data_IF_625096931502
#
_entry.id   IF_625096931502
#
_cell.length_a   1.000
_cell.length_b   1.000
_cell.length_c   1.000
_cell.angle_alpha   90.00
_cell.angle_beta   90.00
_cell.angle_gamma   90.00
#
_symmetry.space_group_name_H-M   'P 1'
#
loop_
_entity.id
_entity.type
_entity.pdbx_description
1 polymer ?
#
# COMPACT_ATOMS: atom_id res chain seq x y z
N UNK A 1 9.33 18.21 -15.86
CA UNK A 1 7.58 17.60 -15.63
C UNK A 1 7.11 18.18 -17.01
N UNK A 2 7.16 17.86 -17.88
CA UNK A 2 5.71 18.02 -19.50
C UNK A 2 5.10 18.72 -18.69
N UNK A 3 4.68 20.19 -19.20
CA UNK A 3 3.37 20.54 -19.14
C UNK A 3 2.32 19.94 -20.11
N UNK A 4 0.91 19.36 -20.16
CA UNK A 4 0.13 18.63 -20.84
C UNK A 4 -0.64 19.82 -21.08
N UNK A 5 -0.93 20.21 -22.67
CA UNK A 5 -1.76 20.96 -23.43
C UNK A 5 -2.75 20.62 -24.21
N UNK A 6 -3.21 19.80 -24.05
CA UNK A 6 -5.02 19.20 -23.90
C UNK A 6 -4.85 19.50 -25.55
N UNK A 7 -3.94 18.28 -26.26
CA UNK A 7 -3.53 18.44 -27.12
C UNK A 7 -3.34 17.09 -28.02
N UNK A 8 -3.54 16.42 -29.18
CA UNK A 8 -3.77 15.06 -29.88
C UNK A 8 -2.28 14.82 -30.40
N UNK A 9 -1.84 13.74 -30.49
CA UNK A 9 -0.49 13.11 -31.28
C UNK A 9 -0.38 14.06 -32.33
N UNK A 10 -0.37 14.02 -33.54
CA UNK A 10 -1.00 14.61 -34.21
C UNK A 10 0.00 16.02 -34.18
N UNK A 11 -0.78 16.76 -33.41
CA UNK A 11 -0.13 18.02 -33.02
C UNK A 11 1.24 18.75 -32.22
N UNK A 12 1.65 17.61 -32.01
CA UNK A 12 3.05 17.65 -31.64
C UNK A 12 4.13 17.21 -32.60
N UNK A 13 5.09 17.78 -32.01
CA UNK A 13 6.97 17.82 -32.93
C UNK A 13 7.29 16.82 -32.37
N UNK A 14 8.64 16.20 -33.06
CA UNK A 14 9.11 15.24 -32.84
C UNK A 14 10.14 15.28 -31.26
N UNK A 15 10.31 16.27 -31.50
CA UNK A 15 10.82 16.36 -29.87
C UNK A 15 9.92 16.81 -28.53
N UNK A 16 8.81 17.57 -28.80
CA UNK A 16 7.85 17.42 -27.51
C UNK A 16 7.08 16.04 -27.24
N UNK A 17 7.16 15.32 -28.25
CA UNK A 17 6.42 14.21 -28.10
C UNK A 17 7.77 13.45 -27.55
N UNK A 18 9.16 13.23 -27.78
CA UNK A 18 10.17 12.49 -26.97
C UNK A 18 9.90 13.61 -25.51
N UNK A 19 10.00 14.27 -25.36
CA UNK A 19 9.94 15.26 -24.06
C UNK A 19 8.74 14.35 -23.31
N UNK A 20 7.61 14.51 -24.07
CA UNK A 20 6.37 13.71 -23.09
C UNK A 20 6.39 12.27 -22.90
N UNK A 21 7.08 11.60 -23.47
CA UNK A 21 7.53 10.13 -23.14
C UNK A 21 8.78 10.13 -22.49
N UNK A 22 9.67 10.77 -22.46
CA UNK A 22 10.79 10.60 -21.30
C UNK A 22 9.97 11.16 -19.79
N UNK A 23 8.78 12.35 -20.05
CA UNK A 23 7.94 12.75 -18.72
C UNK A 23 7.26 11.61 -18.10
N UNK A 24 6.46 10.57 -19.07
CA UNK A 24 5.66 9.51 -18.53
C UNK A 24 6.36 8.79 -18.13
N UNK A 25 7.31 8.31 -18.76
CA UNK A 25 8.68 6.87 -18.53
C UNK A 25 9.17 6.96 -17.02
N UNK A 26 9.67 8.86 -16.52
CA UNK A 26 9.92 9.61 -15.19
C UNK A 26 8.80 8.85 -14.38
N UNK A 27 7.50 9.63 -14.62
CA UNK A 27 6.59 9.46 -13.83
C UNK A 27 5.91 7.62 -13.39
N UNK A 28 6.43 6.61 -14.56
CA UNK A 28 6.39 5.56 -14.59
C UNK A 28 6.96 4.70 -13.53
N UNK A 29 8.30 4.96 -13.27
CA UNK A 29 9.63 4.84 -12.83
C UNK A 29 9.28 5.43 -11.11
N UNK A 30 9.25 6.54 -10.94
CA UNK A 30 8.98 7.01 -9.89
C UNK A 30 7.38 6.32 -8.80
N UNK A 31 6.50 5.54 -10.03
CA UNK A 31 5.43 4.70 -9.27
C UNK A 31 5.68 3.91 -9.05
N UNK A 32 6.67 3.03 -9.70
CA UNK A 32 7.40 1.91 -9.33
C UNK A 32 8.38 2.00 -8.24
N UNK A 33 9.29 3.12 -7.87
CA UNK A 33 9.86 3.14 -6.54
C UNK A 33 9.20 3.34 -5.47
N UNK A 34 7.62 3.94 -6.02
CA UNK A 34 7.09 4.41 -4.79
C UNK A 34 6.15 2.72 -4.60
N UNK A 35 6.10 2.10 -5.17
CA UNK A 35 5.15 0.31 -4.82
C UNK A 35 6.79 -0.34 -4.03
N UNK A 36 7.81 0.09 -4.54
CA UNK A 36 8.86 -0.45 -3.98
C UNK A 36 9.31 -0.49 -2.92
N UNK A 37 9.08 0.75 -2.39
CA UNK A 37 9.65 1.14 -0.86
C UNK A 37 8.07 0.80 -0.40
N UNK A 38 6.86 1.03 -0.53
CA UNK A 38 5.77 0.70 0.22
C UNK A 38 5.74 -1.06 0.31
N UNK A 39 6.16 -2.05 -0.92
CA UNK A 39 6.80 -3.37 0.05
C UNK A 39 7.98 -3.45 0.72
N UNK A 40 9.14 -2.71 0.56
CA UNK A 40 9.97 -2.69 1.45
C UNK A 40 9.54 -2.24 2.89
N UNK A 41 8.82 -1.17 2.96
CA UNK A 41 8.48 -1.29 4.31
C UNK A 41 7.16 -1.92 4.89
N UNK A 42 6.26 -2.59 4.11
CA UNK A 42 5.47 -3.77 4.56
C UNK A 42 6.34 -4.87 4.78
N UNK A 43 7.30 -5.38 4.72
CA UNK A 43 8.75 -6.52 5.07
C UNK A 43 8.85 -6.02 6.26
N UNK A 44 9.39 -4.91 6.46
CA UNK A 44 9.44 -4.93 7.93
C UNK A 44 8.14 -4.72 8.52
N UNK A 45 7.29 -4.27 8.11
CA UNK A 45 5.80 -4.67 9.40
C UNK A 45 5.57 -5.77 9.41
N UNK A 46 6.06 -6.97 8.49
CA UNK A 46 5.82 -8.17 8.50
C UNK A 46 7.06 -8.99 9.59
N UNK A 47 8.22 -8.12 9.89
CA UNK A 47 9.24 -8.67 10.65
C UNK A 47 8.93 -8.10 12.09
N UNK A 48 7.99 -6.82 12.48
CA UNK A 48 7.58 -6.78 13.74
C UNK A 48 6.34 -7.38 13.92
N UNK A 49 5.49 -8.31 12.64
CA UNK A 49 4.80 -8.63 13.41
C UNK A 49 5.43 -10.36 13.87
N UNK A 50 5.89 -10.72 13.24
CA UNK A 50 6.91 -11.61 13.53
C UNK A 50 7.56 -12.02 15.34
N UNK A 51 7.62 -10.69 15.62
CA UNK A 51 8.03 -10.15 16.48
C UNK A 51 6.91 -10.04 17.83
N UNK A 52 6.09 -9.54 17.39
CA UNK A 52 4.83 -9.12 18.10
C UNK A 52 4.40 -10.92 18.44
N UNK A 53 3.64 -11.75 17.24
CA UNK A 53 3.97 -12.96 17.69
C UNK A 53 4.71 -13.60 18.94
N UNK A 54 5.72 -13.40 18.21
CA UNK A 54 6.85 -14.50 18.96
C UNK A 54 6.72 -13.99 20.42
N UNK A 55 6.84 -12.61 20.60
CA UNK A 55 6.50 -12.38 22.03
C UNK A 55 5.03 -12.74 22.81
N UNK A 56 4.20 -12.71 22.06
CA UNK A 56 2.99 -13.27 22.52
C UNK A 56 2.95 -14.82 22.71
N UNK A 57 3.28 -15.33 21.77
CA UNK A 57 3.40 -16.88 22.16
C UNK A 57 4.44 -16.99 23.52
N UNK A 58 5.74 -16.05 23.62
CA UNK A 58 6.42 -16.85 24.97
C UNK A 58 5.44 -16.62 25.94
N UNK A 59 4.73 -15.06 25.93
CA UNK A 59 3.93 -14.98 27.14
C UNK A 59 2.53 -15.55 27.34
N UNK A 60 1.82 -16.86 26.28
CA UNK A 60 1.36 -17.87 26.44
C UNK A 60 2.01 -18.79 27.13
N UNK A 61 2.92 -19.09 26.44
CA UNK A 61 3.84 -20.09 27.51
C UNK A 61 4.67 -20.08 28.84
N UNK A 62 4.78 -18.89 29.35
CA UNK A 62 4.58 -18.46 30.64
C UNK A 62 3.49 -18.80 31.85
N UNK A 63 2.44 -18.39 30.99
CA UNK A 63 0.82 -18.99 31.42
C UNK A 63 0.50 -20.03 32.33
N UNK A 64 1.18 -20.64 33.25
CA UNK A 64 1.20 -21.79 34.06
C UNK A 64 -0.16 -22.66 34.04
N UNK A 65 -1.09 -21.99 34.09
CA UNK A 65 -2.66 -22.58 34.59
C UNK A 65 -3.63 -21.66 34.24
N UNK A 66 -3.74 -20.30 33.94
CA UNK A 66 -5.38 -19.79 33.36
C UNK A 66 -4.73 -18.97 32.51
N UNK A 67 -5.11 -18.97 30.90
CA UNK A 67 -4.54 -17.60 30.12
C UNK A 67 -6.18 -16.98 29.88
N UNK A 68 -5.71 -14.85 30.68
CA UNK A 68 -6.98 -14.60 30.71
C UNK A 68 -7.88 -14.38 29.54
N UNK A 69 -9.16 -14.07 29.63
CA UNK A 69 -10.15 -13.89 28.39
C UNK A 69 -9.32 -12.30 27.87
N UNK A 70 -8.65 -11.44 27.90
CA UNK A 70 -8.37 -10.24 27.41
C UNK A 70 -7.01 -10.46 27.13
N UNK A 71 -5.92 -12.12 27.34
CA UNK A 71 -4.91 -11.85 26.48
C UNK A 71 -5.56 -12.84 25.33
N UNK A 72 -6.36 -13.25 24.89
CA UNK A 72 -7.16 -13.85 23.81
C UNK A 72 -7.27 -12.81 22.98
N UNK A 73 -8.13 -11.87 23.51
CA UNK A 73 -9.07 -11.19 22.72
C UNK A 73 -7.29 -10.13 22.42
N UNK A 74 -6.34 -9.78 23.48
CA UNK A 74 -5.27 -9.19 22.52
C UNK A 74 -4.29 -10.11 21.56
N UNK A 75 -4.18 -11.14 21.34
CA UNK A 75 -4.00 -12.14 20.26
C UNK A 75 -4.97 -12.01 18.95
N UNK A 76 -6.20 -11.56 19.12
CA UNK A 76 -7.10 -11.67 18.46
C UNK A 76 -6.44 -10.34 17.57
N UNK A 77 -6.15 -9.31 17.94
CA UNK A 77 -6.35 -7.90 18.23
C UNK A 77 -4.26 -7.97 16.73
N UNK A 78 -4.05 -8.75 17.84
CA UNK A 78 -2.47 -9.20 16.33
C UNK A 78 -2.74 -9.44 15.27
N UNK A 79 -3.65 -11.07 15.35
CA UNK A 79 -3.79 -11.71 14.36
C UNK A 79 -4.84 -10.40 13.33
N UNK A 80 -5.16 -9.93 13.60
CA UNK A 80 -5.92 -8.65 12.84
C UNK A 80 -4.97 -8.11 12.20
N UNK A 81 -4.11 -7.38 12.86
CA UNK A 81 -3.01 -7.00 12.06
C UNK A 81 -2.38 -7.17 11.54
N UNK A 82 -1.83 -8.24 11.34
CA UNK A 82 -1.15 -9.50 10.68
C UNK A 82 -1.80 -9.33 9.20
N UNK A 83 -2.85 -10.13 9.21
CA UNK A 83 -4.34 -9.54 8.15
C UNK A 83 -4.24 -8.20 7.27
N UNK A 84 -4.00 -7.41 7.94
CA UNK A 84 -4.14 -5.84 7.71
C UNK A 84 -3.20 -5.94 6.70
N UNK A 85 -1.84 -6.31 7.07
CA UNK A 85 -0.47 -6.28 6.70
C UNK A 85 -0.73 -6.69 5.51
N UNK A 86 -1.11 -8.29 5.51
CA UNK A 86 -0.97 -9.18 4.08
C UNK A 86 -2.08 -8.60 3.24
N UNK A 87 -3.53 -7.72 3.49
CA UNK A 87 -3.72 -7.54 2.88
C UNK A 87 -3.60 -6.39 2.26
N UNK A 88 -2.81 -5.15 2.97
CA UNK A 88 -2.28 -4.33 2.08
C UNK A 88 -1.14 -4.61 1.13
N UNK A 89 -0.43 -5.90 0.96
CA UNK A 89 0.39 -6.35 0.06
C UNK A 89 -0.44 -6.60 -1.03
N UNK A 90 -1.68 -7.47 -1.01
CA UNK A 90 -2.52 -8.01 -1.85
C UNK A 90 -3.13 -6.70 -3.10
N UNK A 91 -3.47 -5.37 -1.78
CA UNK A 91 -3.91 -4.43 -2.41
C UNK A 91 -2.99 -3.66 -3.15
N UNK A 92 -1.67 -3.46 -2.80
CA UNK A 92 -0.43 -2.29 -3.31
C UNK A 92 -0.21 -3.58 -5.03
N UNK A 93 -0.33 -4.97 -4.82
CA UNK A 93 -0.26 -5.21 -5.82
C UNK A 93 -1.43 -5.35 -7.12
N UNK A 94 -2.13 -5.54 -6.64
CA UNK A 94 -3.72 -5.18 -7.80
C UNK A 94 -3.60 -3.87 -7.82
N UNK A 95 -3.24 -3.11 -7.23
CA UNK A 95 -3.57 -1.68 -7.57
C UNK A 95 -2.18 -1.13 -9.00
N UNK A 96 -1.20 -1.76 -8.39
CA UNK A 96 -0.03 -1.28 -9.51
C UNK A 96 -0.33 -1.75 -10.65
N UNK A 97 -1.14 -3.27 -10.69
CA UNK A 97 -1.26 -4.17 -12.41
C UNK A 97 -2.59 -3.15 -12.57
N UNK A 98 -3.87 -2.51 -12.15
CA UNK A 98 -4.48 -1.99 -12.56
C UNK A 98 -4.31 -0.84 -13.12
N UNK A 99 -2.99 0.09 -12.68
CA UNK A 99 -2.84 1.43 -13.26
C UNK A 99 -1.92 0.85 -14.17
N UNK A 100 -1.09 0.33 -14.26
CA UNK A 100 -0.15 -0.39 -15.45
C UNK A 100 -1.65 -0.36 -16.89
N UNK A 101 -2.23 -1.08 -16.99
CA UNK A 101 -3.49 -1.54 -17.78
C UNK A 101 -4.20 -0.31 -18.09
N UNK A 102 -4.29 0.55 -17.43
CA UNK A 102 -4.68 1.58 -17.83
C UNK A 102 -4.09 2.84 -18.01
N UNK A 103 -2.59 3.05 -17.58
CA UNK A 103 -1.70 3.56 -18.53
C UNK A 103 -1.63 3.16 -19.92
N UNK A 104 -1.26 1.76 -20.36
CA UNK A 104 -1.08 1.29 -21.34
C UNK A 104 -2.85 1.99 -22.20
N UNK A 105 -3.81 1.45 -21.76
CA UNK A 105 -5.15 1.98 -22.44
C UNK A 105 -4.99 3.45 -22.75
N UNK A 106 -4.70 4.59 -21.93
CA UNK A 106 -4.55 5.80 -22.05
C UNK A 106 -3.07 6.18 -23.00
N UNK A 107 -2.30 5.21 -22.96
CA UNK A 107 -1.42 5.62 -24.12
C UNK A 107 -1.65 4.94 -25.32
N UNK A 108 -2.57 3.86 -25.55
CA UNK A 108 -2.66 3.20 -26.90
C UNK A 108 -4.06 4.43 -27.37
N UNK A 109 -5.01 4.85 -26.41
CA UNK A 109 -6.10 5.64 -26.87
C UNK A 109 -4.86 7.38 -27.31
N UNK A 110 -4.45 7.61 -26.84
CA UNK A 110 -3.80 9.21 -27.39
C UNK A 110 -3.10 8.49 -29.06
N UNK A 111 -2.23 7.07 -29.12
CA UNK A 111 -1.23 7.01 -30.23
C UNK A 111 -2.10 6.99 -31.11
N UNK A 112 -3.48 6.55 -31.11
CA UNK A 112 -4.67 6.63 -32.16
C UNK A 112 -5.39 7.73 -32.30
N UNK A 113 -4.95 8.97 -31.42
CA UNK A 113 -5.71 10.27 -31.93
C UNK A 113 -6.90 10.20 -31.43
N UNK A 114 -7.76 8.93 -30.09
CA UNK A 114 -8.89 9.41 -30.05
C UNK A 114 -9.27 10.04 -28.81
N UNK A 115 -7.74 10.15 -27.86
CA UNK A 115 -8.25 10.95 -26.76
C UNK A 115 -6.57 12.43 -27.06
N UNK A 116 -6.97 13.36 -25.75
CA UNK A 116 -5.35 14.20 -25.75
C UNK A 116 -4.37 13.36 -25.02
N UNK A 117 -3.72 14.39 -24.75
CA UNK A 117 -2.22 14.06 -23.60
C UNK A 117 -3.33 14.31 -22.21
N UNK A 118 -4.61 15.35 -21.85
CA UNK A 118 -4.88 15.15 -20.73
C UNK A 118 -5.24 13.83 -19.78
N UNK A 119 -5.65 12.52 -20.98
CA UNK A 119 -5.81 11.55 -20.30
C UNK A 119 -5.09 10.76 -19.35
N UNK A 120 -3.63 11.27 -19.69
CA UNK A 120 -2.45 11.01 -18.51
C UNK A 120 -2.51 11.52 -17.06
N UNK A 121 -3.05 12.91 -17.29
CA UNK A 121 -3.31 13.98 -16.01
C UNK A 121 -4.52 13.00 -15.25
N UNK A 122 -5.16 12.19 -16.28
CA UNK A 122 -6.19 12.00 -15.11
C UNK A 122 -5.81 10.53 -14.39
N UNK A 123 -5.34 9.86 -15.36
CA UNK A 123 -4.98 8.16 -14.95
C UNK A 123 -3.76 8.44 -13.48
N UNK A 124 -3.12 9.61 -13.63
CA UNK A 124 -1.89 9.56 -13.23
C UNK A 124 -2.72 10.12 -11.54
N UNK A 125 -3.53 11.28 -11.56
CA UNK A 125 -3.99 11.48 -10.36
C UNK A 125 -4.80 10.18 -9.71
N UNK A 126 -5.80 9.75 -10.58
CA UNK A 126 -6.62 8.24 -9.98
C UNK A 126 -5.10 7.12 -9.62
N UNK A 127 -4.38 7.08 -9.88
CA UNK A 127 -2.93 6.51 -9.44
C UNK A 127 -2.83 6.21 -8.17
N UNK A 128 -2.00 7.69 -8.05
CA UNK A 128 -1.48 7.74 -6.82
C UNK A 128 -1.92 8.23 -6.08
N UNK A 129 -3.61 8.51 -6.20
CA UNK A 129 -4.55 8.97 -4.75
C UNK A 129 -5.62 7.64 -4.37
N UNK A 130 -5.42 7.06 -4.94
CA UNK A 130 -6.00 5.78 -4.97
C UNK A 130 -4.61 4.28 -3.94
N UNK A 131 -3.70 4.19 -4.17
CA UNK A 131 -2.65 3.90 -4.18
C UNK A 131 -1.90 4.54 -2.79
N UNK A 132 -2.00 5.68 -2.29
CA UNK A 132 -1.52 6.35 -1.07
C UNK A 132 -2.99 6.28 0.12
N UNK A 133 -4.01 5.97 -0.11
CA UNK A 133 -5.07 6.02 0.56
C UNK A 133 -5.39 4.63 1.29
N UNK A 134 -5.45 3.71 0.03
CA UNK A 134 -5.09 2.59 0.71
C UNK A 134 -4.32 2.00 1.56
N UNK A 135 -2.92 3.05 1.09
CA UNK A 135 -1.72 2.25 1.93
C UNK A 135 -2.36 3.03 3.15
N UNK A 136 -2.41 4.33 3.56
CA UNK A 136 -2.59 4.70 5.19
C UNK A 136 -3.68 4.13 5.41
N UNK A 137 -4.95 3.77 5.27
CA UNK A 137 -6.32 3.12 6.00
C UNK A 137 -5.46 1.62 6.97
N UNK A 138 -4.92 1.23 5.60
CA UNK A 138 -4.29 -0.20 6.21
C UNK A 138 -3.25 0.19 7.06
N UNK A 139 -2.30 0.57 6.88
CA UNK A 139 -1.04 1.22 8.12
C UNK A 139 -1.34 1.60 9.38
N UNK A 140 -2.69 2.68 9.13
CA UNK A 140 -3.09 3.24 10.88
C UNK A 140 -3.92 2.03 11.19
N UNK A 141 -4.93 1.08 10.99
CA UNK A 141 -5.59 0.06 11.05
C UNK A 141 -4.62 -1.03 11.61
N UNK A 142 -3.34 -1.00 10.52
CA UNK A 142 -2.81 -2.57 11.51
C UNK A 142 -1.79 -1.78 12.60
N UNK A 143 -1.58 -0.84 12.57
CA UNK A 143 -0.80 0.29 13.92
C UNK A 143 -1.91 0.46 15.17
N UNK A 144 -3.46 0.82 14.99
CA UNK A 144 -3.76 0.56 16.05
C UNK A 144 -4.22 -0.65 16.53
N UNK A 145 -4.21 -1.70 15.89
CA UNK A 145 -4.24 -3.03 16.02
C UNK A 145 -3.42 -3.78 17.27
N UNK A 146 -2.33 -3.23 17.09
CA UNK A 146 -0.58 -3.58 17.54
C UNK A 146 -0.78 -3.21 18.64
N UNK A 147 -1.27 -1.79 19.21
CA UNK A 147 -1.39 -1.00 19.81
C UNK A 147 -2.90 -1.64 21.24
N UNK A 148 -3.84 -1.63 20.43
CA UNK A 148 -4.32 -2.33 20.97
C UNK A 148 -4.65 -3.88 21.80
N UNK A 149 -3.44 -4.62 20.91
CA UNK A 149 -2.80 -5.86 21.17
C UNK A 149 -2.35 -6.19 22.26
N UNK A 150 -1.30 -4.93 22.68
CA UNK A 150 -0.16 -4.50 23.51
C UNK A 150 -1.26 -4.62 25.11
N UNK A 151 -2.17 -3.22 24.73
CA UNK A 151 -2.77 -2.94 25.74
C UNK A 151 -3.36 -4.22 26.53
N UNK A 152 -4.16 -4.60 25.85
CA UNK A 152 -4.97 -5.88 26.38
C UNK A 152 -4.52 -6.91 26.73
N UNK A 153 -3.14 -7.66 26.18
CA UNK A 153 -2.13 -8.51 26.48
C UNK A 153 -2.04 -7.92 28.17
N UNK A 154 -1.50 -6.66 28.46
CA UNK A 154 -0.81 -6.53 29.49
C UNK A 154 -1.73 -6.01 30.63
N UNK A 155 -3.34 -5.32 30.63
CA UNK A 155 -4.12 -5.81 31.44
C UNK A 155 -4.32 -7.26 31.40
N UNK A 156 -4.24 -8.32 30.40
CA UNK A 156 -4.40 -9.55 30.97
C UNK A 156 -3.23 -10.44 31.88
N UNK A 157 -2.40 -9.83 31.61
CA UNK A 157 -1.26 -10.30 32.68
C UNK A 157 -1.17 -10.02 33.95
N UNK A 158 -1.81 -8.56 34.10
CA UNK A 158 -1.99 -7.98 35.00
C UNK A 158 -3.52 -8.61 36.01
N UNK A 159 -4.02 -9.28 35.45
CA UNK A 159 -5.55 -9.84 36.12
C UNK A 159 -5.17 -11.44 36.42
N UNK A 160 -4.04 -11.55 36.04
CA UNK A 160 -3.75 -13.44 36.31
C UNK A 160 -2.44 -13.39 37.11
N UNK A 161 -2.15 -12.55 37.76
CA UNK A 161 -0.84 -12.11 38.63
C UNK A 161 -1.64 -12.01 40.13
#
# INVERSE_FOLDING_TARGET
MFNLQDKKRSAYCADDLMKLEASLNDYWDKSRVLESERIVDLEKHLWLANGAAATASVGFIQAKAVVSLWQYVGAWAFVSAILLLIILKYVSAFNSSRDRYRFQDAKSRFDAEEDSDRVFRTVRDAMFHVLARSYHVLQWGAGAAFIAGLIFTLIGVRCAA
#
